data_IF_996347123175
#
_entry.id   IF_996347123175
#
_cell.length_a   1.000
_cell.length_b   1.000
_cell.length_c   1.000
_cell.angle_alpha   90.00
_cell.angle_beta   90.00
_cell.angle_gamma   90.00
#
_symmetry.space_group_name_H-M   'P 1'
#
loop_
_entity.id
_entity.type
_entity.pdbx_description
1 polymer ?
#
# COMPACT_ATOMS: atom_id res chain seq x y z
N UNK A 1 96.87 7.12 12.09
CA UNK A 1 96.06 7.65 11.13
C UNK A 1 94.86 6.17 10.82
N UNK A 2 95.28 5.35 10.95
CA UNK A 2 94.58 3.83 10.54
C UNK A 2 93.59 3.32 12.22
N UNK A 3 93.80 3.74 13.00
CA UNK A 3 93.65 3.50 14.56
C UNK A 3 92.22 4.44 14.80
N UNK A 4 92.51 5.60 14.48
CA UNK A 4 91.15 6.77 14.47
C UNK A 4 90.66 6.68 13.57
N UNK A 5 90.67 6.24 11.96
CA UNK A 5 89.74 5.92 10.90
C UNK A 5 88.84 4.61 11.56
N UNK A 6 89.36 3.66 11.91
CA UNK A 6 88.47 2.24 12.48
C UNK A 6 87.45 2.97 13.92
N UNK A 7 87.92 4.11 14.59
CA UNK A 7 86.96 4.27 15.55
C UNK A 7 86.06 5.33 15.12
N UNK A 8 86.18 6.06 13.89
CA UNK A 8 85.13 6.84 13.35
C UNK A 8 84.31 6.01 12.61
N UNK A 9 85.02 5.33 12.08
CA UNK A 9 83.60 4.16 11.45
C UNK A 9 82.88 3.09 12.05
N UNK A 10 83.25 2.46 13.33
CA UNK A 10 82.68 1.85 14.90
C UNK A 10 81.56 2.87 15.39
N UNK A 11 81.97 4.43 15.36
CA UNK A 11 80.84 5.23 15.80
C UNK A 11 79.48 5.30 14.89
N UNK A 12 80.11 5.73 13.89
CA UNK A 12 79.36 5.56 12.66
C UNK A 12 78.19 4.58 12.50
N UNK A 13 78.78 3.17 12.48
CA UNK A 13 77.89 2.10 12.36
C UNK A 13 77.45 1.80 13.92
N UNK A 14 77.82 2.23 14.86
CA UNK A 14 76.96 1.69 16.43
C UNK A 14 75.86 3.07 16.18
N UNK A 15 75.71 4.08 15.52
CA UNK A 15 74.86 5.26 15.21
C UNK A 15 73.82 4.47 14.02
N UNK A 16 74.10 4.06 13.45
CA UNK A 16 73.20 3.72 12.16
C UNK A 16 72.23 2.53 12.60
N UNK A 17 72.93 2.02 13.67
CA UNK A 17 72.37 0.46 14.51
C UNK A 17 71.03 0.51 15.53
N UNK A 18 71.59 2.25 16.01
CA UNK A 18 70.56 3.06 16.92
C UNK A 18 69.33 3.21 16.42
N UNK A 19 69.36 3.59 14.56
CA UNK A 19 68.36 4.30 14.17
C UNK A 19 67.29 3.65 13.49
N UNK A 20 67.40 2.02 13.30
CA UNK A 20 66.53 1.29 12.84
C UNK A 20 65.18 0.54 13.44
N UNK A 21 65.65 1.33 14.70
CA UNK A 21 64.47 1.34 15.96
C UNK A 21 63.20 2.02 15.65
N UNK A 22 63.26 3.23 15.13
CA UNK A 22 62.39 4.49 14.82
C UNK A 22 61.19 3.77 13.68
N UNK A 23 61.02 2.84 14.19
CA UNK A 23 59.49 2.24 13.45
C UNK A 23 58.33 3.03 14.16
N UNK A 24 57.76 4.10 14.00
CA UNK A 24 56.76 4.53 14.53
C UNK A 24 55.46 3.72 14.74
N UNK A 25 54.85 2.71 15.47
CA UNK A 25 53.86 1.92 15.09
C UNK A 25 52.73 2.67 16.02
N UNK A 26 51.86 2.44 14.76
CA UNK A 26 50.55 2.90 15.55
C UNK A 26 50.07 2.26 16.63
N UNK A 27 49.84 3.41 17.94
CA UNK A 27 49.19 2.72 18.94
C UNK A 27 47.79 2.50 18.77
N UNK A 28 47.30 1.35 18.58
CA UNK A 28 45.95 1.39 18.65
C UNK A 28 45.64 1.36 20.11
N UNK A 29 44.51 2.40 20.49
CA UNK A 29 43.94 2.62 21.66
C UNK A 29 43.00 2.24 21.55
N UNK A 30 42.90 1.14 22.78
CA UNK A 30 41.07 0.74 22.45
C UNK A 30 40.94 0.91 23.78
N UNK A 31 40.15 2.28 24.47
CA UNK A 31 39.04 2.66 25.51
C UNK A 31 38.40 1.56 25.30
N UNK A 32 37.51 0.87 26.42
CA UNK A 32 36.88 -0.35 26.50
C UNK A 32 35.28 0.59 27.26
N UNK A 33 35.46 1.87 27.34
CA UNK A 33 34.10 2.46 28.05
C UNK A 33 33.26 2.99 26.59
N UNK A 34 34.45 3.59 25.46
CA UNK A 34 34.26 4.56 24.33
C UNK A 34 33.67 3.05 23.84
N UNK A 35 34.64 2.47 23.67
CA UNK A 35 33.84 1.05 23.23
C UNK A 35 32.99 0.14 22.78
N UNK A 36 32.14 0.51 24.16
CA UNK A 36 30.64 -0.21 25.06
C UNK A 36 29.80 0.74 24.34
N UNK A 37 29.96 1.62 24.57
CA UNK A 37 28.77 2.95 24.47
C UNK A 37 28.70 3.19 22.30
N UNK A 38 30.07 3.24 21.91
CA UNK A 38 29.91 2.99 20.46
C UNK A 38 29.34 1.50 19.25
N UNK A 39 29.56 0.57 20.72
CA UNK A 39 28.82 -0.61 19.80
C UNK A 39 27.22 -0.68 19.86
N UNK A 40 26.87 0.04 21.68
CA UNK A 40 25.91 0.18 21.89
C UNK A 40 24.88 0.38 21.02
N UNK A 41 25.03 1.87 20.27
CA UNK A 41 24.39 2.57 19.44
C UNK A 41 24.56 2.04 18.11
N UNK A 42 25.81 1.41 17.56
CA UNK A 42 25.96 0.44 16.62
C UNK A 42 24.75 -0.18 16.72
N UNK A 43 24.88 -0.56 17.77
CA UNK A 43 23.75 -2.19 17.70
C UNK A 43 22.12 -1.42 17.63
N UNK A 44 21.82 -0.36 18.39
CA UNK A 44 20.72 0.26 17.90
C UNK A 44 20.34 0.93 16.56
N UNK A 45 21.43 1.50 16.25
CA UNK A 45 20.99 2.37 15.14
C UNK A 45 20.72 0.98 13.89
N UNK A 46 21.51 0.04 14.34
CA UNK A 46 21.25 -1.44 13.39
C UNK A 46 20.01 -1.88 13.23
N UNK A 47 19.63 -1.92 14.79
CA UNK A 47 17.95 -2.03 14.69
C UNK A 47 16.94 -1.35 14.31
N UNK A 48 17.19 0.44 14.41
CA UNK A 48 16.20 1.31 13.55
C UNK A 48 16.28 0.90 12.09
N UNK A 49 17.35 0.73 11.16
CA UNK A 49 17.56 0.64 10.38
C UNK A 49 16.62 -0.34 9.71
N UNK A 50 16.87 -2.30 10.66
CA UNK A 50 16.19 -3.11 9.75
C UNK A 50 14.88 -2.47 10.04
N UNK A 51 13.80 -2.21 10.93
CA UNK A 51 12.72 -1.71 11.08
C UNK A 51 12.05 -0.37 9.94
N UNK A 52 13.25 0.14 10.09
CA UNK A 52 12.81 1.33 8.64
C UNK A 52 12.79 0.72 6.95
N UNK A 53 13.77 -0.57 6.72
CA UNK A 53 13.94 -1.00 5.62
C UNK A 53 12.02 -1.62 5.74
N UNK A 54 12.21 -2.65 6.34
CA UNK A 54 10.51 -3.02 6.66
C UNK A 54 9.78 -1.99 6.13
N UNK A 55 9.33 -1.06 7.06
CA UNK A 55 8.55 0.03 6.59
C UNK A 55 9.13 0.19 4.87
N UNK A 56 9.94 0.60 4.80
CA UNK A 56 9.92 1.05 2.93
C UNK A 56 9.58 0.18 1.98
N UNK A 57 9.85 -1.73 2.71
CA UNK A 57 9.55 -2.61 1.71
C UNK A 57 7.68 -2.05 2.10
N UNK A 58 7.77 -2.24 2.99
CA UNK A 58 6.18 -2.00 2.95
C UNK A 58 5.34 -1.04 2.54
N UNK A 59 6.01 0.26 1.98
CA UNK A 59 5.63 1.52 1.99
C UNK A 59 5.65 1.31 0.21
N UNK A 60 6.55 0.47 -0.19
CA UNK A 60 6.93 0.03 -1.83
C UNK A 60 5.72 -0.97 -1.97
N UNK A 61 5.34 -2.15 -1.45
CA UNK A 61 3.91 -2.66 -1.38
C UNK A 61 3.04 -2.12 -1.91
N UNK A 62 2.78 -1.03 -0.75
CA UNK A 62 1.54 -0.43 -0.98
C UNK A 62 1.47 0.37 -2.48
N UNK A 63 2.87 1.22 -2.73
CA UNK A 63 2.50 1.77 -3.94
C UNK A 63 2.67 0.99 -5.42
N UNK A 64 3.16 -0.27 -5.08
CA UNK A 64 2.91 -1.35 -6.15
C UNK A 64 1.59 -1.49 -6.79
N UNK A 65 0.74 -1.71 -5.43
CA UNK A 65 -0.87 -2.14 -5.23
C UNK A 65 -1.45 -0.76 -6.06
N UNK A 66 -1.21 0.19 -5.54
CA UNK A 66 -1.84 1.28 -6.10
C UNK A 66 -1.55 1.66 -7.87
N UNK A 67 -0.72 1.23 -8.08
CA UNK A 67 -0.42 1.22 -9.68
C UNK A 67 -0.97 -0.15 -10.52
N UNK A 68 -1.45 -1.22 -9.84
CA UNK A 68 -2.65 -2.04 -10.20
C UNK A 68 -3.27 -1.99 -10.40
N UNK A 69 -4.07 -0.88 -9.74
CA UNK A 69 -5.53 -0.33 -9.99
C UNK A 69 -5.69 0.12 -10.98
N UNK A 70 -4.82 1.11 -12.01
CA UNK A 70 -4.95 1.58 -13.13
C UNK A 70 -5.13 0.51 -13.85
N UNK A 71 -4.42 -0.63 -13.81
CA UNK A 71 -4.62 -2.12 -14.79
C UNK A 71 -6.10 -2.84 -14.73
N UNK A 72 -6.29 -2.63 -13.17
CA UNK A 72 -7.83 -3.44 -12.87
C UNK A 72 -8.70 -2.80 -13.15
N UNK A 73 -8.88 -1.15 -13.47
CA UNK A 73 -9.87 -0.04 -13.66
C UNK A 73 -10.58 -0.83 -15.42
N UNK A 74 -9.36 -1.02 -16.24
CA UNK A 74 -9.71 -1.50 -17.72
C UNK A 74 -10.02 -3.01 -18.06
N UNK A 75 -9.73 -3.64 -16.91
CA UNK A 75 -10.25 -5.16 -16.81
C UNK A 75 -12.04 -4.92 -16.01
N UNK A 76 -11.96 -4.46 -15.06
CA UNK A 76 -13.52 -4.38 -14.61
C UNK A 76 -14.74 -3.39 -15.88
N UNK A 77 -13.79 -2.51 -16.01
CA UNK A 77 -15.27 -1.75 -17.51
C UNK A 77 -15.03 -3.15 -18.62
N UNK A 78 -14.14 -3.50 -18.76
CA UNK A 78 -14.85 -5.13 -20.01
C UNK A 78 -15.13 -5.96 -19.74
N UNK A 79 -14.85 -6.64 -18.27
CA UNK A 79 -15.61 -7.45 -17.00
C UNK A 79 -17.27 -7.03 -17.34
N UNK A 80 -17.61 -5.48 -17.02
CA UNK A 80 -19.13 -4.51 -17.10
C UNK A 80 -19.70 -5.23 -18.42
N UNK A 81 -18.81 -4.72 -19.56
CA UNK A 81 -19.62 -4.58 -20.97
C UNK A 81 -20.22 -6.11 -21.05
N UNK A 82 -18.94 -7.32 -20.90
CA UNK A 82 -19.12 -8.75 -21.47
C UNK A 82 -20.58 -8.65 -20.39
N UNK A 83 -20.85 -8.28 -19.07
CA UNK A 83 -22.02 -8.61 -18.32
C UNK A 83 -23.41 -7.47 -18.51
N UNK A 84 -23.42 -6.71 -19.43
CA UNK A 84 -24.43 -6.08 -19.97
C UNK A 84 -24.87 -6.81 -21.36
N UNK A 85 -23.83 -7.46 -22.02
CA UNK A 85 -24.32 -8.33 -23.23
C UNK A 85 -25.31 -9.35 -22.93
N UNK A 86 -24.85 -9.98 -21.39
CA UNK A 86 -25.36 -11.26 -21.21
C UNK A 86 -26.43 -11.05 -20.71
N UNK A 87 -26.57 -9.67 -19.56
CA UNK A 87 -27.97 -9.67 -18.97
C UNK A 87 -29.11 -9.99 -19.58
N UNK A 88 -29.40 -9.39 -20.84
CA UNK A 88 -30.59 -9.36 -21.95
C UNK A 88 -31.24 -10.93 -21.86
N UNK A 89 -30.25 -11.57 -21.25
CA UNK A 89 -31.25 -12.77 -21.32
C UNK A 89 -31.64 -13.51 -19.87
N UNK A 90 -31.85 -12.67 -19.55
CA UNK A 90 -32.68 -12.91 -17.76
C UNK A 90 -34.14 -12.65 -17.59
N UNK A 91 -35.10 -12.20 -19.04
CA UNK A 91 -36.12 -11.64 -18.64
C UNK A 91 -36.47 -10.58 -17.75
N UNK A 92 -37.30 -10.85 -16.55
CA UNK A 92 -37.47 -9.92 -15.53
C UNK A 92 -36.70 -9.51 -14.40
N UNK A 93 -35.65 -10.91 -14.03
CA UNK A 93 -34.40 -10.53 -13.72
C UNK A 93 -33.14 -9.82 -14.05
N UNK A 94 -33.51 -9.56 -15.62
CA UNK A 94 -32.38 -8.41 -16.53
C UNK A 94 -32.44 -6.80 -15.63
N UNK A 95 -32.93 -6.53 -15.29
CA UNK A 95 -33.38 -5.38 -14.56
C UNK A 95 -32.70 -5.06 -13.10
N UNK A 96 -32.07 -6.18 -12.43
CA UNK A 96 -31.95 -5.94 -11.71
C UNK A 96 -30.72 -6.44 -11.55
N UNK A 97 -30.25 -7.13 -12.53
CA UNK A 97 -28.58 -7.80 -12.78
C UNK A 97 -28.37 -5.75 -13.29
N UNK A 98 -28.84 -5.95 -14.20
CA UNK A 98 -28.16 -4.02 -14.52
C UNK A 98 -27.99 -3.17 -13.22
N UNK A 99 -29.18 -3.18 -12.48
CA UNK A 99 -28.68 -2.42 -10.92
C UNK A 99 -27.67 -2.63 -10.69
N UNK A 100 -27.34 -3.96 -10.59
CA UNK A 100 -26.22 -4.51 -9.92
C UNK A 100 -24.84 -3.72 -10.65
N UNK A 101 -25.04 -3.97 -11.93
CA UNK A 101 -23.92 -3.58 -12.97
C UNK A 101 -23.65 -1.77 -12.88
N UNK A 102 -24.61 -1.30 -12.69
CA UNK A 102 -24.48 -0.02 -12.58
C UNK A 102 -23.86 0.46 -10.99
N UNK A 103 -24.54 -0.05 -10.14
CA UNK A 103 -23.76 0.29 -8.41
C UNK A 103 -22.62 0.13 -8.73
N UNK A 104 -21.50 -1.05 -9.39
CA UNK A 104 -20.48 -1.44 -9.58
C UNK A 104 -20.02 -0.48 -10.31
N UNK A 105 -20.00 0.21 -11.40
CA UNK A 105 -19.60 1.24 -12.58
C UNK A 105 -19.52 2.73 -11.93
N UNK A 106 -20.97 3.04 -10.94
CA UNK A 106 -20.97 4.68 -10.17
C UNK A 106 -19.32 4.15 -9.33
N UNK A 107 -19.36 3.49 -8.31
CA UNK A 107 -17.94 3.14 -7.63
C UNK A 107 -16.01 3.31 -8.51
N UNK A 108 -16.58 2.55 -9.82
CA UNK A 108 -15.10 2.86 -10.52
C UNK A 108 -15.33 4.34 -11.12
N UNK A 109 -16.54 4.71 -11.07
CA UNK A 109 -16.18 6.21 -11.59
C UNK A 109 -15.70 7.08 -10.63
N UNK A 110 -15.98 6.88 -9.28
CA UNK A 110 -16.08 7.98 -8.15
C UNK A 110 -14.50 7.36 -7.58
N UNK A 111 -14.30 6.30 -7.19
CA UNK A 111 -12.54 5.43 -6.46
C UNK A 111 -11.68 6.47 -7.86
N UNK A 112 -11.67 6.71 -8.46
CA UNK A 112 -10.69 7.92 -9.40
C UNK A 112 -10.68 9.28 -9.13
N UNK A 113 -11.41 10.01 -8.33
CA UNK A 113 -11.69 10.90 -8.49
C UNK A 113 -11.20 11.52 -6.98
N UNK A 114 -11.64 10.36 -6.05
CA UNK A 114 -10.84 10.41 -4.48
C UNK A 114 -9.38 10.29 -4.70
N UNK A 115 -9.21 9.47 -5.62
CA UNK A 115 -7.49 9.24 -5.92
C UNK A 115 -6.94 10.36 -6.36
N UNK A 116 -7.60 11.50 -6.77
CA UNK A 116 -7.20 12.27 -7.29
C UNK A 116 -7.13 13.81 -6.37
N UNK A 117 -8.25 13.42 -5.80
CA UNK A 117 -8.31 14.19 -4.62
C UNK A 117 -7.68 14.05 -3.55
N UNK A 118 -7.09 13.35 -3.20
CA UNK A 118 -5.69 12.49 -2.32
C UNK A 118 -4.96 12.70 -2.40
N UNK A 119 -4.17 12.77 -3.59
CA UNK A 119 -2.63 13.20 -4.33
C UNK A 119 -2.64 14.88 -4.08
N UNK A 120 -3.67 15.17 -4.28
CA UNK A 120 -3.74 17.07 -4.25
C UNK A 120 -4.03 17.30 -2.87
N UNK A 121 -4.67 16.48 -2.01
CA UNK A 121 -4.73 17.11 -0.42
C UNK A 121 -3.43 16.92 0.75
N UNK A 122 -3.45 18.14 1.59
CA UNK A 122 -2.45 18.37 2.17
C UNK A 122 -2.16 17.78 3.43
N UNK A 123 -2.34 16.40 3.73
CA UNK A 123 -2.09 15.78 4.91
C UNK A 123 -1.12 14.59 4.74
N UNK A 124 -0.77 13.89 6.54
CA UNK A 124 -0.13 13.23 6.45
C UNK A 124 -0.80 12.21 6.15
N UNK A 125 -0.01 10.66 6.01
CA UNK A 125 -0.25 9.25 5.77
C UNK A 125 -1.72 9.14 4.57
N UNK A 126 -1.06 9.80 3.24
CA UNK A 126 -1.87 9.72 2.15
C UNK A 126 -1.79 7.98 1.26
N UNK A 127 -0.30 7.89 1.32
CA UNK A 127 -0.18 6.17 0.90
C UNK A 127 -0.98 5.52 1.67
N UNK A 128 -1.56 5.70 2.88
CA UNK A 128 -2.50 4.60 2.97
C UNK A 128 -3.70 4.57 3.19
N UNK A 129 -4.29 6.17 2.81
CA UNK A 129 -5.33 6.40 2.33
C UNK A 129 -5.66 5.79 0.89
N UNK A 130 -4.28 5.90 -0.27
CA UNK A 130 -4.61 6.00 -1.35
C UNK A 130 -4.48 4.23 -1.19
N UNK A 131 -4.07 3.22 -0.18
CA UNK A 131 -3.91 2.09 -0.34
C UNK A 131 -5.39 1.33 0.34
N UNK A 132 -6.16 2.54 1.53
CA UNK A 132 -7.38 2.06 1.53
C UNK A 132 -8.53 2.26 0.42
N UNK A 133 -8.49 3.03 -0.88
CA UNK A 133 -8.93 3.09 -1.40
C UNK A 133 -8.81 2.23 -2.49
N UNK A 134 -7.65 1.58 -2.47
CA UNK A 134 -7.54 0.49 -3.24
C UNK A 134 -7.78 -0.86 -2.88
N UNK A 135 -7.79 -0.87 -1.60
CA UNK A 135 -8.79 -2.32 -1.37
C UNK A 135 -10.38 -2.34 -1.56
N UNK A 136 -10.88 -0.87 -1.54
CA UNK A 136 -12.08 -0.81 -2.22
C UNK A 136 -12.01 -1.13 -3.94
N UNK A 137 -11.29 -0.84 -4.45
CA UNK A 137 -11.11 -1.36 -5.84
C UNK A 137 -11.19 -2.62 -6.47
N UNK A 138 -10.42 -3.59 -5.20
CA UNK A 138 -9.85 -4.69 -5.22
C UNK A 138 -11.47 -5.38 -4.69
N UNK A 139 -11.55 -5.33 -3.63
CA UNK A 139 -13.25 -5.65 -3.17
C UNK A 139 -14.35 -5.50 -4.60
N UNK A 140 -14.50 -5.01 -5.21
CA UNK A 140 -15.29 -4.27 -6.03
C UNK A 140 -14.85 -4.79 -7.18
N UNK A 141 -13.45 -5.29 -7.62
CA UNK A 141 -13.10 -6.15 -8.64
C UNK A 141 -13.59 -7.66 -8.28
N UNK A 142 -13.44 -7.80 -7.16
CA UNK A 142 -14.02 -9.68 -6.76
C UNK A 142 -15.62 -9.60 -6.92
N UNK A 143 -16.05 -8.37 -6.31
CA UNK A 143 -17.44 -9.20 -6.28
C UNK A 143 -17.92 -9.12 -7.80
N UNK A 144 -17.67 -7.52 -8.58
CA UNK A 144 -18.05 -7.53 -9.94
C UNK A 144 -17.16 -9.17 -10.56
N UNK A 145 -16.37 -9.51 -10.29
CA UNK A 145 -16.09 -11.13 -10.89
C UNK A 145 -16.94 -11.78 -11.29
N UNK A 146 -17.11 -12.33 -9.79
CA UNK A 146 -18.78 -12.96 -8.93
C UNK A 146 -19.80 -13.17 -10.17
N UNK A 147 -20.30 -11.69 -9.65
CA UNK A 147 -21.29 -10.98 -10.79
C UNK A 147 -21.37 -11.83 -12.28
N UNK A 148 -19.89 -11.46 -12.76
CA UNK A 148 -20.04 -11.83 -14.27
C UNK A 148 -19.88 -13.24 -14.69
N UNK A 149 -19.30 -14.16 -13.60
CA UNK A 149 -19.74 -15.59 -13.40
C UNK A 149 -21.09 -15.71 -13.31
N UNK A 150 -22.14 -15.27 -12.60
CA UNK A 150 -23.52 -14.91 -12.25
C UNK A 150 -24.44 -15.01 -13.87
N UNK A 151 -23.58 -13.90 -14.44
CA UNK A 151 -24.15 -13.65 -15.75
C UNK A 151 -24.04 -14.11 -16.66
N UNK A 152 -22.51 -14.85 -16.89
CA UNK A 152 -21.83 -15.45 -18.33
C UNK A 152 -22.71 -16.40 -18.46
N UNK A 153 -23.11 -17.05 -17.34
CA UNK A 153 -23.56 -18.66 -17.29
C UNK A 153 -24.57 -18.61 -17.65
N UNK A 154 -25.30 -18.04 -18.78
CA UNK A 154 -26.44 -17.82 -19.17
C UNK A 154 -26.03 -17.94 -20.91
N UNK A 155 -24.86 -17.99 -21.65
CA UNK A 155 -25.06 -18.16 -23.07
C UNK A 155 -24.48 -19.65 -23.27
N UNK A 156 -25.61 -20.13 -24.15
CA UNK A 156 -24.57 -21.52 -25.18
C UNK A 156 -25.73 -21.07 -26.29
N UNK A 157 -25.11 -21.14 -27.46
CA UNK A 157 -25.88 -21.47 -28.83
C UNK A 157 -26.17 -23.26 -28.48
N UNK A 158 -27.30 -23.37 -29.53
CA UNK A 158 -27.96 -25.24 -29.58
C UNK A 158 -26.33 -25.96 -30.53
N UNK A 159 -26.31 -26.70 -29.60
CA UNK A 159 -24.92 -27.88 -30.17
C UNK A 159 -25.21 -28.19 -31.44
N UNK A 160 -26.24 -28.27 -32.17
CA UNK A 160 -27.04 -28.78 -33.61
C UNK A 160 -26.72 -27.78 -34.44
N UNK A 161 -25.52 -27.71 -35.03
CA UNK A 161 -25.41 -26.60 -36.07
C UNK A 161 -26.05 -27.50 -37.24
N UNK A 162 -27.30 -27.89 -37.74
CA UNK A 162 -28.10 -28.48 -38.77
C UNK A 162 -29.18 -29.34 -39.09
N UNK A 163 -29.64 -29.30 -37.56
CA UNK A 163 -30.72 -30.13 -37.70
C UNK A 163 -32.21 -28.94 -37.72
N UNK A 164 -32.63 -29.16 -38.52
CA UNK A 164 -33.96 -28.02 -38.96
C UNK A 164 -35.16 -28.35 -37.78
N UNK A 165 -35.32 -29.10 -36.73
CA UNK A 165 -36.23 -29.55 -36.20
C UNK A 165 -35.97 -30.12 -34.40
N UNK A 166 -34.97 -30.09 -34.44
CA UNK A 166 -34.68 -30.16 -32.68
C UNK A 166 -34.63 -29.10 -32.13
N UNK A 167 -35.77 -28.85 -31.08
CA UNK A 167 -35.76 -27.19 -29.51
C UNK A 167 -34.27 -27.96 -29.59
N UNK A 168 -34.14 -26.31 -29.39
CA UNK A 168 -32.63 -25.91 -28.82
C UNK A 168 -32.73 -25.86 -27.34
N UNK A 169 -32.49 -26.98 -26.93
CA UNK A 169 -32.13 -26.60 -25.71
C UNK A 169 -30.45 -26.49 -25.43
N UNK A 170 -29.96 -25.38 -25.32
CA UNK A 170 -28.89 -25.10 -24.59
C UNK A 170 -28.85 -25.74 -23.30
N UNK A 171 -27.83 -26.76 -22.99
CA UNK A 171 -26.98 -27.75 -21.65
C UNK A 171 -26.41 -26.65 -21.23
N UNK A 172 -26.76 -25.60 -20.90
CA UNK A 172 -26.27 -23.96 -19.46
C UNK A 172 -26.14 -24.84 -18.56
N UNK A 173 -24.43 -25.40 -17.73
CA UNK A 173 -24.24 -25.53 -17.00
C UNK A 173 -23.93 -24.41 -16.27
N UNK A 174 -24.90 -23.77 -16.26
CA UNK A 174 -25.59 -22.55 -14.45
C UNK A 174 -25.86 -23.64 -13.56
N UNK A 175 -24.48 -24.00 -13.03
CA UNK A 175 -25.24 -25.02 -11.92
C UNK A 175 -26.15 -24.39 -10.97
N UNK A 176 -25.82 -23.33 -10.93
CA UNK A 176 -26.94 -22.37 -9.74
C UNK A 176 -28.50 -22.30 -10.21
N UNK A 177 -29.22 -23.17 -9.37
CA UNK A 177 -30.70 -23.00 -9.66
C UNK A 177 -31.40 -21.09 -9.71
N UNK A 178 -32.24 -21.27 -10.48
CA UNK A 178 -32.57 -19.38 -10.45
C UNK A 178 -32.83 -18.27 -9.38
N UNK A 179 -33.51 -19.72 -7.82
CA UNK A 179 -33.29 -19.08 -6.32
C UNK A 179 -31.94 -18.68 -6.35
N UNK A 180 -30.75 -19.87 -5.94
CA UNK A 180 -29.34 -19.49 -5.78
C UNK A 180 -28.76 -18.52 -6.19
N UNK A 181 -29.02 -17.98 -7.98
CA UNK A 181 -28.32 -17.19 -8.48
C UNK A 181 -28.82 -16.05 -8.08
N UNK A 182 -30.21 -15.74 -7.73
CA UNK A 182 -30.43 -14.41 -7.70
C UNK A 182 -30.23 -14.22 -5.33
N UNK A 183 -30.28 -15.44 -4.73
CA UNK A 183 -29.99 -15.38 -3.88
C UNK A 183 -28.24 -14.26 -3.76
N UNK A 184 -27.29 -14.99 -4.35
CA UNK A 184 -25.83 -14.76 -4.61
C UNK A 184 -25.85 -13.71 -5.26
N UNK A 185 -26.73 -13.29 -6.39
CA UNK A 185 -27.10 -11.93 -6.83
C UNK A 185 -27.23 -10.67 -5.77
N UNK A 186 -28.29 -11.19 -5.02
CA UNK A 186 -28.03 -10.56 -3.79
C UNK A 186 -27.24 -10.21 -3.26
N UNK A 187 -26.62 -10.44 -2.47
CA UNK A 187 -25.54 -10.48 -1.39
C UNK A 187 -24.45 -9.59 -2.39
N UNK A 188 -24.09 -9.84 -3.47
CA UNK A 188 -23.17 -9.26 -4.15
C UNK A 188 -23.52 -8.00 -4.12
N UNK A 189 -24.68 -7.10 -4.75
CA UNK A 189 -25.76 -6.38 -4.86
C UNK A 189 -25.34 -5.21 -3.10
N UNK A 190 -25.91 -6.17 -2.38
CA UNK A 190 -25.07 -6.03 -0.84
C UNK A 190 -24.29 -5.36 -0.70
N UNK A 191 -22.90 -5.93 -0.90
CA UNK A 191 -21.81 -6.35 -1.08
C UNK A 191 -22.00 -4.61 -1.34
N UNK A 192 -21.71 -4.30 -2.61
CA UNK A 192 -21.35 -3.43 -3.51
C UNK A 192 -22.09 -1.96 -3.07
N UNK A 193 -23.51 -2.18 -3.17
CA UNK A 193 -23.97 -1.10 -2.04
C UNK A 193 -23.16 -0.65 -0.94
N UNK A 194 -22.90 -1.28 -0.04
CA UNK A 194 -22.38 -1.02 0.93
C UNK A 194 -20.60 -0.04 0.47
N UNK A 195 -20.02 -0.78 -0.33
CA UNK A 195 -19.04 0.00 -1.12
C UNK A 195 -19.22 1.22 -2.00
N UNK A 196 -20.63 1.17 -2.17
CA UNK A 196 -20.77 2.29 -2.83
C UNK A 196 -21.41 3.63 -1.97
N UNK A 197 -21.95 3.41 -1.46
CA UNK A 197 -22.03 4.22 -0.32
C UNK A 197 -20.94 5.07 0.38
N UNK A 198 -20.26 3.86 0.95
CA UNK A 198 -19.00 4.62 1.87
C UNK A 198 -18.04 5.64 0.61
N UNK A 199 -18.03 5.07 -0.71
CA UNK A 199 -17.46 5.74 -1.76
C UNK A 199 -18.18 7.02 -2.40
N UNK A 200 -19.40 6.93 -2.02
CA UNK A 200 -20.31 8.44 -2.17
C UNK A 200 -19.81 9.38 -1.02
N UNK A 201 -19.87 8.84 -0.15
CA UNK A 201 -19.91 9.51 0.84
C UNK A 201 -18.43 10.47 1.27
N UNK A 202 -17.22 9.40 0.80
CA UNK A 202 -16.35 10.48 0.86
C UNK A 202 -16.01 11.01 -0.29
N UNK A 203 -16.94 10.85 -1.85
CA UNK A 203 -16.52 11.78 -2.88
C UNK A 203 -17.34 13.36 -2.14
N UNK A 204 -18.16 13.34 -1.59
CA UNK A 204 -19.24 14.45 -0.62
C UNK A 204 -17.91 15.07 -0.02
N UNK A 205 -17.52 14.28 1.13
CA UNK A 205 -16.48 14.79 1.58
C UNK A 205 -14.97 15.34 1.19
N UNK A 206 -14.67 14.94 0.04
CA UNK A 206 -13.41 15.47 -1.07
C UNK A 206 -14.21 17.06 -1.65
N UNK A 207 -15.27 16.84 -1.70
CA UNK A 207 -15.78 17.99 -2.18
C UNK A 207 -16.31 19.37 -1.26
N UNK A 208 -16.85 18.92 -0.33
CA UNK A 208 -17.29 19.56 0.44
C UNK A 208 -17.33 19.78 2.10
N UNK A 209 -16.15 19.44 2.18
CA UNK A 209 -15.15 19.02 3.51
C UNK A 209 -13.69 19.53 3.61
N UNK A 210 -12.78 19.42 4.70
CA UNK A 210 -11.85 19.66 4.65
C UNK A 210 -11.04 18.26 4.32
N UNK A 211 -9.55 18.64 4.09
CA UNK A 211 -9.28 17.44 4.24
C UNK A 211 -8.79 16.54 4.88
N UNK A 212 -8.81 16.98 6.44
CA UNK A 212 -8.59 16.36 7.44
C UNK A 212 -10.40 15.54 7.62
N UNK A 213 -11.22 15.82 7.24
CA UNK A 213 -12.34 15.44 6.97
C UNK A 213 -12.50 14.18 6.05
N UNK A 214 -11.55 14.41 5.08
CA UNK A 214 -11.25 13.56 4.33
C UNK A 214 -10.58 12.25 4.41
N UNK A 215 -9.07 12.73 5.29
CA UNK A 215 -8.65 11.66 5.91
C UNK A 215 -9.34 10.66 7.12
N UNK A 216 -9.89 11.25 7.95
CA UNK A 216 -10.98 10.84 9.21
C UNK A 216 -11.82 9.47 8.11
N UNK A 217 -12.59 9.85 7.01
CA UNK A 217 -13.34 9.49 6.49
C UNK A 217 -13.17 7.98 5.51
N UNK A 218 -11.81 8.37 4.98
CA UNK A 218 -10.76 7.45 4.06
C UNK A 218 -9.90 6.24 5.66
N UNK A 219 -9.20 7.09 6.41
CA UNK A 219 -8.29 6.09 7.29
C UNK A 219 -9.09 6.71 8.11
N UNK A 220 -9.97 6.00 9.50
CA UNK A 220 -10.24 6.92 10.88
C UNK A 220 -9.05 6.42 11.35
N UNK A 221 -8.58 5.19 11.89
CA UNK A 221 -7.73 4.51 12.90
C UNK A 221 -6.16 5.41 12.35
N UNK A 222 -5.66 5.77 10.67
CA UNK A 222 -4.64 6.16 10.52
C UNK A 222 -5.05 8.10 11.09
N UNK A 223 -5.88 8.49 11.15
CA UNK A 223 -6.53 10.03 11.38
C UNK A 223 -6.02 10.02 12.94
N UNK A 224 -6.69 9.04 13.49
CA UNK A 224 -6.51 8.45 14.97
C UNK A 224 -5.42 8.81 15.59
N UNK A 225 -4.46 7.97 14.76
CA UNK A 225 -2.94 8.02 15.43
C UNK A 225 -2.17 9.07 15.28
N UNK A 226 -2.48 9.61 14.19
CA UNK A 226 -1.58 11.40 13.79
C UNK A 226 -2.26 12.52 14.72
N UNK A 227 -3.32 12.06 14.95
CA UNK A 227 -4.40 13.73 15.96
C UNK A 227 -3.51 12.90 17.51
N UNK A 228 -3.45 11.53 17.63
CA UNK A 228 -2.99 11.41 19.39
C UNK A 228 -1.32 11.80 19.21
N UNK A 229 -0.45 11.49 18.42
CA UNK A 229 0.79 11.84 18.40
C UNK A 229 1.34 13.12 18.18
N UNK A 230 0.12 14.43 17.68
CA UNK A 230 0.08 15.62 17.71
C UNK A 230 0.38 16.14 18.77
N UNK A 231 -1.15 15.67 19.76
CA UNK A 231 -1.61 15.99 20.74
C UNK A 231 -0.07 16.14 21.85
N UNK A 232 0.42 14.46 21.80
CA UNK A 232 1.44 14.08 22.76
C UNK A 232 2.76 15.13 22.47
N UNK A 233 3.30 15.66 20.89
CA UNK A 233 4.31 16.14 20.93
C UNK A 233 3.69 17.93 21.60
N UNK A 234 2.10 18.10 20.92
CA UNK A 234 1.87 19.53 21.72
C UNK A 234 2.11 19.72 23.04
N UNK A 235 1.68 18.91 24.02
CA UNK A 235 1.92 18.14 25.44
C UNK A 235 3.52 18.92 25.82
N UNK A 236 3.95 18.06 25.11
CA UNK A 236 5.86 18.02 25.23
C UNK A 236 6.77 19.38 25.02
N UNK A 237 5.78 20.35 23.81
CA UNK A 237 6.49 21.69 23.73
C UNK A 237 6.38 22.16 24.78
N UNK A 238 4.83 22.11 24.61
CA UNK A 238 4.17 23.08 26.35
C UNK A 238 5.13 22.51 27.70
N UNK A 239 5.39 21.76 27.37
CA UNK A 239 6.05 21.48 28.78
C UNK A 239 7.46 22.30 28.61
N UNK A 240 8.36 21.84 27.64
CA UNK A 240 9.59 22.46 27.86
C UNK A 240 9.64 23.88 27.62
N UNK A 241 8.74 24.22 26.91
CA UNK A 241 8.88 26.03 27.50
C UNK A 241 8.28 26.40 28.42
N UNK A 242 7.42 26.03 29.14
CA UNK A 242 7.10 25.75 30.93
C UNK A 242 8.97 26.19 31.38
N UNK A 243 9.33 24.95 30.95
CA UNK A 243 10.51 24.81 32.19
C UNK A 243 11.88 25.43 31.47
N UNK A 244 11.56 26.22 29.93
CA UNK A 244 12.11 27.41 29.90
C UNK A 244 11.68 29.07 30.40
N UNK A 245 10.84 28.85 30.67
CA UNK A 245 10.20 30.07 31.29
C UNK A 245 10.26 30.16 32.73
N UNK A 246 9.92 29.13 32.94
CA UNK A 246 10.68 29.13 34.74
C UNK A 246 12.24 29.74 34.94
N UNK A 247 13.20 29.02 34.15
CA UNK A 247 14.46 30.13 33.92
C UNK A 247 15.26 31.11 34.18
N UNK A 248 13.81 32.50 33.68
CA UNK A 248 13.82 33.14 33.89
C UNK A 248 13.28 34.37 35.01
#
# INVERSE_FOLDING_TARGET
MVRTVLRIISVIMVSAFVCINAHAAWRIVFDRNCLKIVLANTASQKLIEEQHNQRVDTIAAKKQKVELYTVSMATMKELYKLSMENISGFGTESLYYKEIGLCALDILRNVPVLVSTVNRAKFSNRLLCLNELGNLVAETQQLVGNFVNIVNNARIPNPLQGQATAEKKDDGYNLLDRYERLTLANSIYTDLNRIRYKVEGMVLMAQYATANDLFFAIDPEGWANVVTMKNHVGNLVHDWNGLVASNY
#
